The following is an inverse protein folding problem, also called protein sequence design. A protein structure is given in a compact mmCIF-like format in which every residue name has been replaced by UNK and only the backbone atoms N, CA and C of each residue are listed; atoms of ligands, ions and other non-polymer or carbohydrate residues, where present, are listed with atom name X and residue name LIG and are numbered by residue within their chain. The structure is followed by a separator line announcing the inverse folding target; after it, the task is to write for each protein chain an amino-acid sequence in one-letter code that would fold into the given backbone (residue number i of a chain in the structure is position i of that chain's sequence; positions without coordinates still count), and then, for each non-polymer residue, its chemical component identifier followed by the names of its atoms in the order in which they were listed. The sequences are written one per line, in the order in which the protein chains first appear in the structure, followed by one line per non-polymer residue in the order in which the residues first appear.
data_IF_026527876416
#
_entry.id   IF_026527876416
#
_cell.length_a   1.000
_cell.length_b   1.000
_cell.length_c   1.000
_cell.angle_alpha   90.00
_cell.angle_beta   90.00
_cell.angle_gamma   90.00
#
_symmetry.space_group_name_H-M   'P 1'
#
loop_
_entity.id
_entity.type
_entity.pdbx_description
1 polymer ?
#
# COMPACT_ATOMS: atom_id res chain seq x y z
N UNK A 1 3.48 -45.71 55.16
CA UNK A 1 2.29 -45.74 55.04
C UNK A 1 1.39 -46.09 53.55
N UNK A 2 0.31 -47.42 53.94
CA UNK A 2 0.16 -47.86 52.44
C UNK A 2 -0.75 -47.10 51.77
N UNK A 3 -0.28 -47.03 50.11
CA UNK A 3 -1.36 -47.29 49.20
C UNK A 3 -2.97 -47.19 49.19
N UNK A 4 -3.49 -46.04 48.14
CA UNK A 4 -4.09 -46.93 46.63
C UNK A 4 -4.73 -45.72 45.69
N UNK A 5 -4.41 -46.36 44.64
CA UNK A 5 -4.98 -45.56 43.73
C UNK A 5 -6.74 -46.02 43.92
N UNK A 6 -7.40 -45.10 43.10
CA UNK A 6 -8.39 -44.88 42.60
C UNK A 6 -8.69 -43.75 41.57
N UNK A 7 -9.36 -43.63 40.10
CA UNK A 7 -9.75 -44.82 39.17
C UNK A 7 -10.78 -44.33 39.32
N UNK A 8 -11.36 -43.55 38.58
CA UNK A 8 -12.75 -43.41 38.43
C UNK A 8 -13.12 -42.98 36.81
N UNK A 9 -13.41 -43.08 35.89
CA UNK A 9 -14.18 -43.54 34.31
C UNK A 9 -15.33 -44.03 34.59
N UNK A 10 -16.42 -43.13 34.36
CA UNK A 10 -17.34 -43.93 33.22
C UNK A 10 -17.43 -43.14 31.69
N UNK A 11 -17.25 -43.27 30.61
CA UNK A 11 -17.65 -44.58 29.51
C UNK A 11 -19.47 -44.49 29.77
N UNK A 12 -19.92 -44.14 28.50
CA UNK A 12 -20.92 -44.00 26.91
C UNK A 12 -20.57 -43.34 26.46
N UNK A 13 -19.99 -44.68 25.14
CA UNK A 13 -20.97 -44.93 24.29
C UNK A 13 -21.67 -44.28 23.28
N UNK A 14 -21.36 -43.64 22.38
CA UNK A 14 -21.50 -44.28 20.81
C UNK A 14 -22.61 -44.36 20.40
N UNK A 15 -22.58 -44.21 18.76
CA UNK A 15 -23.29 -44.78 18.17
C UNK A 15 -24.03 -42.92 17.65
N UNK A 16 -24.19 -42.58 15.98
CA UNK A 16 -24.31 -43.46 14.91
C UNK A 16 -23.58 -42.66 14.20
N UNK A 17 -23.19 -43.42 12.92
CA UNK A 17 -22.72 -42.85 11.17
C UNK A 17 -23.74 -43.11 10.51
N UNK A 18 -24.38 -42.10 9.54
CA UNK A 18 -24.42 -42.32 8.12
C UNK A 18 -24.19 -40.64 7.53
N UNK A 19 -22.98 -41.37 6.53
CA UNK A 19 -23.21 -40.37 4.77
C UNK A 19 -24.07 -40.67 4.13
N UNK A 20 -24.77 -39.40 3.50
CA UNK A 20 -25.48 -39.91 2.25
C UNK A 20 -24.79 -39.07 1.00
N UNK A 21 -24.49 -39.49 0.37
CA UNK A 21 -23.91 -39.33 -1.01
C UNK A 21 -24.89 -39.09 -2.35
N UNK A 22 -25.57 -37.96 -2.36
CA UNK A 22 -25.93 -37.72 -3.81
C UNK A 22 -25.55 -36.70 -4.98
N UNK A 23 -24.73 -37.50 -5.95
CA UNK A 23 -25.25 -38.11 -6.88
C UNK A 23 -25.68 -36.44 -7.93
N UNK A 24 -24.43 -36.02 -8.51
CA UNK A 24 -24.93 -35.90 -9.89
C UNK A 24 -25.59 -35.29 -10.45
N UNK A 25 -25.32 -34.31 -11.28
CA UNK A 25 -26.74 -33.46 -11.82
C UNK A 25 -25.93 -32.68 -13.32
N UNK A 26 -25.45 -33.63 -14.27
CA UNK A 26 -24.80 -32.99 -15.26
C UNK A 26 -25.44 -32.52 -16.94
N UNK A 27 -25.43 -31.31 -16.33
CA UNK A 27 -26.82 -30.29 -17.76
C UNK A 27 -25.88 -30.24 -18.42
N UNK A 28 -25.77 -31.19 -19.86
CA UNK A 28 -25.78 -30.60 -20.98
C UNK A 28 -26.61 -30.66 -22.24
N UNK A 29 -27.40 -29.74 -23.07
CA UNK A 29 -27.82 -29.77 -24.12
C UNK A 29 -27.58 -28.98 -25.50
N UNK A 30 -27.41 -29.60 -26.34
CA UNK A 30 -27.61 -28.95 -27.84
C UNK A 30 -28.30 -28.41 -28.59
N UNK A 31 -27.54 -27.33 -29.19
CA UNK A 31 -28.00 -26.90 -30.85
C UNK A 31 -29.08 -27.83 -31.57
N UNK A 32 -29.82 -27.50 -32.47
CA UNK A 32 -29.59 -26.62 -33.86
C UNK A 32 -30.71 -25.47 -33.24
N UNK A 33 -30.57 -24.41 -34.00
CA UNK A 33 -30.63 -24.03 -35.52
C UNK A 33 -30.48 -22.37 -35.67
N UNK A 34 -29.48 -21.63 -36.72
CA UNK A 34 -29.53 -22.18 -38.53
C UNK A 34 -30.17 -21.96 -39.10
N UNK A 35 -30.30 -20.40 -39.40
CA UNK A 35 -30.95 -19.41 -40.57
C UNK A 35 -30.39 -17.98 -40.57
N UNK A 36 -29.15 -18.15 -41.50
CA UNK A 36 -29.43 -17.13 -42.99
C UNK A 36 -29.71 -15.66 -42.75
N UNK A 37 -28.94 -14.56 -42.96
CA UNK A 37 -28.83 -13.81 -44.11
C UNK A 37 -29.30 -12.59 -44.13
N UNK A 38 -29.20 -11.01 -44.12
CA UNK A 38 -27.55 -11.05 -44.78
C UNK A 38 -26.63 -9.98 -44.39
N UNK A 39 -25.41 -9.67 -45.19
CA UNK A 39 -24.75 -8.10 -45.09
C UNK A 39 -25.09 -7.39 -46.08
N UNK A 40 -24.04 -6.60 -45.89
CA UNK A 40 -24.21 -5.20 -44.68
C UNK A 40 -24.72 -3.84 -44.86
N UNK A 41 -25.78 -3.25 -43.74
CA UNK A 41 -26.25 -2.53 -43.63
C UNK A 41 -25.06 -0.88 -43.92
N UNK A 42 -25.14 -0.04 -45.12
CA UNK A 42 -24.48 1.10 -44.75
C UNK A 42 -24.63 2.59 -44.02
N UNK A 43 -23.99 2.81 -43.16
CA UNK A 43 -24.05 3.79 -42.72
C UNK A 43 -22.88 4.56 -42.66
N UNK A 44 -22.74 5.61 -43.59
CA UNK A 44 -21.98 6.28 -44.77
C UNK A 44 -21.30 7.19 -43.77
N UNK A 45 -21.11 7.43 -42.24
CA UNK A 45 -20.58 8.04 -41.43
C UNK A 45 -18.93 8.43 -42.15
N UNK A 46 -18.88 10.03 -43.02
CA UNK A 46 -17.48 10.04 -43.29
C UNK A 46 -16.59 10.05 -42.73
N UNK A 47 -16.18 8.95 -42.89
CA UNK A 47 -14.65 9.20 -42.61
C UNK A 47 -13.93 10.57 -43.60
N UNK A 48 -14.20 11.62 -43.01
CA UNK A 48 -12.98 12.41 -43.51
C UNK A 48 -11.46 12.06 -43.69
N UNK A 49 -10.89 12.06 -44.48
CA UNK A 49 -9.49 11.39 -44.95
C UNK A 49 -8.38 12.59 -44.69
N UNK A 50 -8.74 13.56 -43.76
CA UNK A 50 -7.98 14.44 -42.89
C UNK A 50 -7.30 14.05 -41.99
N UNK A 51 -6.35 12.54 -42.24
CA UNK A 51 -5.26 12.43 -41.23
C UNK A 51 -4.65 13.81 -40.54
N UNK A 52 -5.05 13.33 -38.93
CA UNK A 52 -4.48 14.38 -38.17
C UNK A 52 -2.95 14.36 -38.51
N UNK A 53 -2.43 15.26 -39.23
CA UNK A 53 -0.89 15.99 -39.29
C UNK A 53 -0.57 15.83 -38.01
N UNK A 54 0.90 15.41 -37.83
CA UNK A 54 1.67 15.36 -36.55
C UNK A 54 1.46 16.39 -35.90
N UNK A 55 0.65 16.56 -35.15
CA UNK A 55 0.43 17.83 -34.39
C UNK A 55 1.21 18.42 -33.44
N UNK A 56 2.09 19.48 -33.70
CA UNK A 56 2.79 20.14 -33.01
C UNK A 56 2.00 20.57 -31.87
N UNK A 57 2.15 19.54 -30.70
CA UNK A 57 1.25 20.04 -29.66
C UNK A 57 1.27 21.19 -28.79
N UNK A 58 0.86 22.23 -29.18
CA UNK A 58 1.02 23.88 -28.45
C UNK A 58 1.38 24.15 -27.55
N UNK A 59 1.91 24.93 -27.35
CA UNK A 59 1.70 25.74 -25.76
C UNK A 59 0.33 25.90 -25.37
N UNK A 60 -0.39 26.09 -26.12
CA UNK A 60 -1.82 26.20 -25.45
C UNK A 60 -2.80 24.77 -24.89
N UNK A 61 -2.14 24.22 -25.67
CA UNK A 61 -3.12 22.43 -25.34
C UNK A 61 -2.72 22.23 -24.13
N UNK A 62 -1.18 22.42 -23.93
CA UNK A 62 -0.39 22.73 -22.23
C UNK A 62 -0.57 23.55 -21.26
N UNK A 63 -1.62 24.06 -21.38
CA UNK A 63 -3.01 25.14 -20.24
C UNK A 63 -3.96 24.24 -20.00
N UNK A 64 -4.96 23.21 -20.79
CA UNK A 64 -5.96 22.43 -20.48
C UNK A 64 -5.51 20.98 -19.87
N UNK A 65 -4.57 20.61 -19.75
CA UNK A 65 -4.34 19.77 -18.68
C UNK A 65 -4.15 20.02 -17.42
N UNK A 66 -4.92 19.69 -16.50
CA UNK A 66 -5.06 20.11 -15.32
C UNK A 66 -3.71 19.74 -14.56
N UNK A 67 -2.99 20.88 -14.24
CA UNK A 67 -1.22 20.45 -13.34
C UNK A 67 -1.72 20.19 -12.09
N UNK A 68 -2.40 19.22 -11.25
CA UNK A 68 -2.49 18.80 -9.88
C UNK A 68 -0.76 18.75 -9.60
N UNK A 69 -0.09 19.93 -9.07
CA UNK A 69 1.14 19.51 -8.12
C UNK A 69 1.32 18.48 -7.88
N UNK A 70 2.54 17.38 -7.57
CA UNK A 70 2.69 16.51 -7.15
C UNK A 70 2.84 16.84 -5.77
N UNK A 71 1.43 15.82 -5.31
CA UNK A 71 1.44 16.21 -3.48
C UNK A 71 2.21 15.06 -3.10
N UNK A 72 2.60 15.29 -1.33
CA UNK A 72 3.12 14.30 -0.43
C UNK A 72 2.11 13.32 -0.13
N UNK A 73 2.25 12.26 -0.57
CA UNK A 73 1.81 10.62 -0.38
C UNK A 73 1.91 10.65 1.04
N UNK A 74 3.26 10.43 1.21
CA UNK A 74 3.56 9.71 2.79
C UNK A 74 5.42 10.48 2.85
N UNK A 75 5.29 10.21 4.07
CA UNK A 75 6.85 10.40 4.61
C UNK A 75 7.08 9.71 5.61
N UNK A 76 8.05 9.31 6.05
CA UNK A 76 8.87 8.72 7.47
C UNK A 76 9.96 9.34 7.86
N UNK A 77 9.88 9.89 8.71
CA UNK A 77 11.27 10.56 9.68
C UNK A 77 11.97 9.57 10.90
N UNK A 78 12.80 9.61 10.72
CA UNK A 78 12.97 9.11 12.28
C UNK A 78 13.99 9.82 12.94
N UNK A 79 13.74 10.34 14.29
CA UNK A 79 14.69 11.26 14.82
C UNK A 79 15.78 10.36 15.43
N UNK A 80 16.61 11.72 15.86
CA UNK A 80 18.10 11.38 16.98
C UNK A 80 17.52 10.81 18.38
N UNK A 81 18.72 10.21 18.62
CA UNK A 81 18.54 9.11 20.24
C UNK A 81 19.48 9.49 20.91
N UNK A 82 20.10 9.51 21.99
CA UNK A 82 21.02 9.32 23.09
C UNK A 82 22.58 8.48 22.28
N UNK A 83 22.31 7.19 21.35
CA UNK A 83 23.32 6.20 21.13
C UNK A 83 23.57 7.16 18.90
N UNK A 84 23.92 5.73 18.46
CA UNK A 84 24.16 5.90 16.64
C UNK A 84 22.57 5.83 15.86
N UNK A 85 21.71 5.90 16.35
CA UNK A 85 20.52 5.82 15.53
C UNK A 85 20.31 6.66 14.05
N UNK A 86 19.91 5.97 13.32
CA UNK A 86 20.15 7.03 12.19
C UNK A 86 18.96 8.02 11.61
N UNK A 87 19.32 9.40 11.17
CA UNK A 87 18.41 10.11 11.54
C UNK A 87 18.24 10.57 9.84
N UNK A 88 17.21 10.73 9.49
CA UNK A 88 16.67 11.30 7.92
C UNK A 88 14.79 11.10 8.07
N UNK A 89 14.64 11.45 6.65
CA UNK A 89 13.20 11.77 6.27
C UNK A 89 13.13 11.04 4.85
N UNK A 90 12.19 9.82 4.32
CA UNK A 90 11.71 9.53 3.33
C UNK A 90 10.62 10.32 2.90
N UNK A 91 10.30 11.04 1.52
CA UNK A 91 9.39 11.16 1.29
C UNK A 91 9.10 10.81 -0.03
N UNK A 92 7.63 10.10 -0.42
CA UNK A 92 6.81 9.70 -1.90
C UNK A 92 5.80 10.53 -1.66
N UNK A 93 5.59 11.05 -3.10
CA UNK A 93 5.01 11.85 -4.33
C UNK A 93 4.11 11.31 -4.81
N UNK A 94 2.67 11.55 -5.13
CA UNK A 94 1.63 10.93 -5.56
C UNK A 94 2.31 10.84 -7.08
N UNK A 95 3.00 11.50 -8.13
CA UNK A 95 3.60 10.89 -9.36
C UNK A 95 4.88 10.58 -8.99
N UNK A 96 4.82 9.38 -8.21
CA UNK A 96 5.56 8.32 -8.08
C UNK A 96 7.64 9.20 -8.19
N UNK A 97 7.08 10.60 -7.61
CA UNK A 97 8.67 11.26 -7.10
C UNK A 97 8.92 10.56 -5.70
N UNK A 98 10.33 10.11 -5.28
CA UNK A 98 10.72 10.23 -4.23
C UNK A 98 11.78 11.09 -3.76
N UNK A 99 12.09 11.53 -2.37
CA UNK A 99 13.28 12.37 -1.55
C UNK A 99 13.39 11.43 -0.64
N UNK A 100 14.92 11.36 -0.51
CA UNK A 100 15.74 11.27 0.55
C UNK A 100 16.67 12.09 1.46
N UNK A 101 16.13 12.31 2.56
CA UNK A 101 17.38 13.64 3.58
C UNK A 101 18.01 13.29 4.77
N UNK A 102 18.89 12.92 4.21
CA UNK A 102 19.99 12.03 5.24
C UNK A 102 20.82 13.08 6.04
N UNK A 103 20.68 13.10 7.32
CA UNK A 103 20.63 14.24 8.42
C UNK A 103 22.48 13.43 9.04
N UNK A 104 22.01 11.73 10.10
CA UNK A 104 22.91 11.49 10.91
C UNK A 104 23.29 10.04 10.30
N UNK A 105 24.37 8.96 10.87
CA UNK A 105 24.83 7.77 11.34
C UNK A 105 23.85 7.07 9.94
N UNK A 106 23.35 7.71 8.65
CA UNK A 106 23.15 6.94 7.57
C UNK A 106 24.55 7.11 6.92
N UNK A 107 24.06 5.65 5.33
CA UNK A 107 25.21 5.86 4.02
C UNK A 107 25.03 7.17 3.23
N UNK A 108 23.68 7.65 3.06
CA UNK A 108 23.86 8.49 2.29
C UNK A 108 23.38 9.73 3.34
N UNK A 109 24.15 11.35 3.08
CA UNK A 109 24.57 12.14 3.73
C UNK A 109 23.57 13.49 2.83
N UNK A 110 22.67 14.34 2.79
CA UNK A 110 22.63 14.94 2.61
C UNK A 110 20.95 15.00 1.47
N UNK A 111 20.40 15.72 0.51
CA UNK A 111 18.90 15.27 -0.15
C UNK A 111 19.40 14.87 -1.78
N UNK A 112 18.75 13.79 -1.22
CA UNK A 112 18.69 12.24 -2.79
C UNK A 112 17.54 12.93 -3.54
N UNK A 113 17.10 12.21 -4.66
CA UNK A 113 15.99 12.11 -5.45
C UNK A 113 15.79 10.87 -6.26
N UNK A 114 14.70 10.35 -6.25
CA UNK A 114 14.55 8.90 -7.12
C UNK A 114 12.86 9.51 -8.13
N UNK A 115 12.87 8.61 -8.82
CA UNK A 115 11.53 8.05 -9.15
C UNK A 115 11.23 6.83 -8.72
N UNK A 116 9.82 6.15 -8.31
CA UNK A 116 9.42 5.13 -8.34
C UNK A 116 8.35 5.12 -9.04
N UNK A 117 7.96 3.39 -9.65
CA UNK A 117 7.16 3.02 -10.32
C UNK A 117 5.53 3.52 -9.72
N UNK A 118 4.59 3.45 -10.15
CA UNK A 118 3.53 3.65 -9.85
C UNK A 118 2.48 2.40 -8.68
N UNK A 119 3.00 0.93 -9.35
CA UNK A 119 2.98 0.06 -8.31
C UNK A 119 3.85 0.01 -6.63
N UNK A 120 4.55 1.36 -6.51
CA UNK A 120 5.24 1.58 -5.20
C UNK A 120 3.72 2.40 -4.54
N UNK A 121 3.68 3.51 -5.28
CA UNK A 121 2.49 4.58 -4.79
C UNK A 121 1.09 3.64 -4.24
N UNK A 122 0.83 2.37 -4.91
CA UNK A 122 -0.18 2.01 -5.03
C UNK A 122 0.24 1.02 -3.64
N UNK A 123 1.16 0.35 -3.61
CA UNK A 123 1.47 -0.59 -2.43
C UNK A 123 1.48 0.63 -0.74
N UNK A 124 1.78 1.63 -0.52
CA UNK A 124 1.97 2.19 0.09
C UNK A 124 0.37 2.74 0.83
N UNK A 125 -0.63 3.48 -0.42
CA UNK A 125 -1.84 3.23 0.11
C UNK A 125 -2.57 1.84 0.27
N UNK A 126 -2.35 0.99 -0.12
CA UNK A 126 -2.97 -0.57 -0.34
C UNK A 126 -2.60 -0.94 1.34
N UNK A 127 -1.18 -0.86 1.80
CA UNK A 127 -1.08 -1.25 3.14
C UNK A 127 -1.48 0.34 4.19
N UNK A 128 -1.45 1.10 4.21
CA UNK A 128 -2.15 1.74 4.57
C UNK A 128 -3.73 2.01 5.06
N UNK A 129 -4.05 1.77 4.11
CA UNK A 129 -5.75 0.74 3.74
C UNK A 129 -6.02 0.28 4.85
N UNK A 130 -5.08 -1.02 4.44
CA UNK A 130 -4.99 -2.60 5.27
C UNK A 130 -4.54 -2.36 6.92
N UNK A 131 -4.33 -1.43 7.07
CA UNK A 131 -4.16 -1.22 8.86
C UNK A 131 -4.98 -0.17 9.54
N UNK A 132 -5.96 0.39 8.66
CA UNK A 132 -7.03 1.45 8.78
C UNK A 132 -5.67 2.50 9.28
N UNK A 133 -5.14 3.32 9.16
CA UNK A 133 -3.99 4.11 9.34
C UNK A 133 -4.53 5.56 9.65
N UNK A 134 -5.71 5.94 9.33
CA UNK A 134 -6.40 7.27 9.28
C UNK A 134 -6.99 7.12 10.99
N UNK A 135 -7.47 5.84 11.12
CA UNK A 135 -7.98 5.74 12.60
C UNK A 135 -7.15 5.29 13.62
N UNK A 136 -6.07 5.14 13.68
CA UNK A 136 -4.95 4.79 14.35
C UNK A 136 -4.55 6.19 15.21
N UNK A 137 -4.28 6.15 16.24
CA UNK A 137 -3.91 7.55 17.49
C UNK A 137 -2.77 8.53 16.98
N UNK A 138 -2.85 9.83 17.24
CA UNK A 138 -1.79 10.58 16.54
C UNK A 138 -0.59 10.44 17.31
N UNK A 139 -0.47 9.75 18.60
CA UNK A 139 0.44 9.86 19.54
C UNK A 139 0.74 8.04 19.85
N UNK A 140 2.15 7.83 19.67
CA UNK A 140 2.60 6.61 20.58
C UNK A 140 4.01 6.79 21.76
N UNK A 141 3.72 6.35 22.90
CA UNK A 141 2.61 5.48 23.62
C UNK A 141 1.65 6.60 24.20
N UNK A 142 0.45 5.66 23.40
CA UNK A 142 -1.45 6.34 24.24
C UNK A 142 -1.44 6.36 25.76
N UNK A 143 -0.32 5.28 26.35
CA UNK A 143 -0.60 5.44 27.83
C UNK A 143 0.92 5.42 28.55
N UNK A 144 0.68 6.46 29.42
CA UNK A 144 2.50 6.62 29.74
C UNK A 144 2.79 8.06 29.40
N UNK A 145 4.46 7.73 29.32
CA UNK A 145 5.03 8.82 29.16
C UNK A 145 6.14 8.65 27.79
N UNK A 146 6.91 9.53 26.81
CA UNK A 146 7.54 9.07 26.11
C UNK A 146 9.10 8.93 26.98
N UNK A 147 9.82 8.10 26.72
CA UNK A 147 11.29 7.91 26.96
C UNK A 147 12.22 8.62 26.10
N UNK A 148 12.97 9.72 26.68
CA UNK A 148 13.67 10.79 25.97
C UNK A 148 14.77 10.10 25.16
N UNK A 149 15.52 8.50 25.85
CA UNK A 149 16.74 8.40 25.06
C UNK A 149 16.50 7.68 24.00
N UNK A 150 14.64 7.20 23.33
CA UNK A 150 14.24 6.56 22.26
C UNK A 150 13.94 7.66 20.88
N UNK A 151 14.58 7.09 19.69
CA UNK A 151 13.90 8.00 18.99
C UNK A 151 12.52 7.70 18.57
N UNK A 152 12.20 9.14 17.87
CA UNK A 152 10.76 9.45 17.20
C UNK A 152 10.64 8.83 15.99
N UNK A 153 9.65 8.23 15.34
CA UNK A 153 9.17 7.74 14.34
C UNK A 153 7.88 8.62 13.79
N UNK A 154 8.15 9.79 13.00
CA UNK A 154 6.81 10.39 13.03
C UNK A 154 6.41 10.09 11.23
N UNK A 155 5.19 9.73 10.89
CA UNK A 155 4.86 9.23 9.97
C UNK A 155 3.63 9.91 9.58
N UNK A 156 3.57 10.27 8.27
CA UNK A 156 2.56 11.20 7.48
C UNK A 156 2.08 10.87 6.16
N UNK A 157 1.12 10.55 6.28
CA UNK A 157 -0.19 10.14 4.75
C UNK A 157 -0.87 10.62 4.42
N UNK A 158 -1.10 11.08 3.63
CA UNK A 158 -2.15 11.31 2.60
C UNK A 158 -2.70 11.00 1.36
N UNK A 159 -4.21 10.56 1.14
CA UNK A 159 -4.31 9.28 0.45
C UNK A 159 -5.60 10.45 -0.87
N UNK A 160 -5.82 11.53 -0.43
CA UNK A 160 -5.76 12.84 -1.37
C UNK A 160 -6.82 12.86 -1.29
N UNK A 161 -7.70 12.36 0.16
CA UNK A 161 -9.36 12.68 0.61
C UNK A 161 -9.06 13.03 1.74
N UNK A 162 -7.59 12.68 2.70
CA UNK A 162 -7.50 13.19 4.29
C UNK A 162 -5.87 12.96 4.65
N UNK A 163 -5.84 13.48 5.35
CA UNK A 163 -4.04 13.63 5.82
C UNK A 163 -4.06 13.11 7.58
N UNK A 164 -3.06 12.88 7.68
CA UNK A 164 -2.64 12.47 9.16
C UNK A 164 -0.74 12.21 9.27
N UNK A 165 -0.66 12.68 10.48
CA UNK A 165 0.82 12.65 11.01
C UNK A 165 0.84 11.89 12.42
N UNK A 166 1.29 10.68 12.44
CA UNK A 166 1.68 10.21 13.94
C UNK A 166 2.97 9.90 14.18
N UNK A 167 3.04 10.50 15.34
CA UNK A 167 4.90 10.27 16.41
C UNK A 167 4.47 9.30 17.16
N UNK A 168 5.49 8.06 16.91
CA UNK A 168 5.92 6.89 17.34
C UNK A 168 7.41 7.03 17.88
N UNK A 169 6.97 6.93 19.64
CA UNK A 169 7.99 6.77 20.52
C UNK A 169 8.37 5.28 20.97
N UNK A 170 7.07 4.80 21.43
CA UNK A 170 6.75 3.03 21.72
C UNK A 170 5.91 2.96 21.97
N UNK A 171 5.65 1.33 21.90
CA UNK A 171 4.48 0.82 21.95
C UNK A 171 3.64 1.25 20.95
N UNK A 172 3.71 1.62 19.92
CA UNK A 172 3.09 1.66 18.56
C UNK A 172 2.17 0.23 18.22
N UNK A 173 1.03 0.33 17.32
CA UNK A 173 0.37 -1.38 17.24
C UNK A 173 1.17 -1.80 15.88
N UNK A 174 1.49 -2.95 15.84
CA UNK A 174 1.70 -3.82 15.18
C UNK A 174 1.60 -3.21 13.64
N UNK A 175 0.50 -2.57 13.29
CA UNK A 175 -0.59 -1.98 11.61
C UNK A 175 0.58 -1.12 11.57
N UNK A 176 0.97 -0.17 12.60
CA UNK A 176 1.70 1.22 12.19
C UNK A 176 3.05 0.41 12.05
N UNK A 177 3.86 0.04 12.93
CA UNK A 177 5.37 -0.30 12.74
C UNK A 177 5.35 -1.15 11.41
N UNK A 178 4.09 -2.15 10.75
CA UNK A 178 4.16 -2.63 9.35
C UNK A 178 4.23 -1.84 8.62
N UNK A 179 3.66 -0.35 8.72
CA UNK A 179 4.05 0.14 7.76
C UNK A 179 5.34 1.45 7.32
N UNK A 180 5.19 1.96 8.57
CA UNK A 180 7.28 2.30 9.11
C UNK A 180 7.89 1.43 8.41
N UNK A 181 7.96 0.07 8.26
CA UNK A 181 8.85 -0.57 7.67
C UNK A 181 8.56 -1.18 6.49
N UNK A 182 7.46 -0.66 5.76
CA UNK A 182 6.96 -0.82 4.01
C UNK A 182 7.93 0.05 3.70
N UNK A 183 7.79 1.31 4.42
CA UNK A 183 8.08 2.46 3.86
C UNK A 183 10.22 2.43 3.84
N UNK A 184 10.63 1.97 4.82
CA UNK A 184 11.81 1.85 5.10
C UNK A 184 12.70 0.60 4.10
N UNK A 185 11.74 -0.11 3.64
CA UNK A 185 12.29 -1.41 2.71
C UNK A 185 12.10 -0.87 1.47
N UNK A 186 11.23 0.04 0.79
CA UNK A 186 11.07 0.25 -0.18
C UNK A 186 12.44 1.39 -0.27
N UNK A 187 12.73 2.17 0.70
CA UNK A 187 13.73 3.32 0.65
C UNK A 187 14.64 2.35 0.24
N UNK A 188 15.06 1.12 0.92
CA UNK A 188 16.52 0.52 0.90
C UNK A 188 16.28 -0.35 -0.74
N UNK A 189 15.45 -0.10 -1.86
CA UNK A 189 15.16 -0.94 -2.82
C UNK A 189 15.61 0.53 -4.10
N UNK A 190 15.08 1.83 -3.72
CA UNK A 190 15.51 2.87 -4.61
C UNK A 190 16.98 2.99 -4.88
N UNK A 191 17.28 3.24 -6.23
CA UNK A 191 18.75 3.72 -6.74
C UNK A 191 18.66 5.15 -6.31
N UNK A 192 18.77 5.74 -5.54
CA UNK A 192 18.86 7.17 -4.79
C UNK A 192 19.77 8.10 -5.82
N UNK A 193 19.93 9.18 -6.22
CA UNK A 193 20.62 10.23 -6.92
C UNK A 193 21.29 11.68 -6.26
N UNK A 194 22.21 12.03 -6.01
CA UNK A 194 22.29 12.95 -5.02
C UNK A 194 21.49 14.09 -5.84
N UNK A 195 21.51 15.20 -5.00
CA UNK A 195 20.68 16.33 -5.38
C UNK A 195 21.70 17.09 -5.43
N UNK A 196 22.34 17.44 -7.32
CA UNK A 196 22.86 18.42 -7.59
C UNK A 196 22.85 20.20 -7.09
N UNK A 197 23.66 20.73 -6.91
CA UNK A 197 22.88 22.16 -6.90
C UNK A 197 23.74 23.04 -7.88
#
# INVERSE_FOLDING_TARGET
MHCRLTAFRPLYLLLVSLPVLWLLAAGCSRKPAAARENPPGENSVAIDSSLPKPGVLTAQDSLLLPRTEPRLLASLKRTACYGRCPVYEIQFYSNGQAIYLGEMNVPLQGIYLAYVPDSTVSQILEKARSINFFGLSDFYPENGKPIADLPQSITYLNDGRQEKTIVNNHLAPVGLLSFERLLDELAREIKWQPKVE
#
